data_IF_309469486896
#
_entry.id   IF_309469486896
#
_cell.length_a   1.000
_cell.length_b   1.000
_cell.length_c   1.000
_cell.angle_alpha   90.00
_cell.angle_beta   90.00
_cell.angle_gamma   90.00
#
_symmetry.space_group_name_H-M   'P 1'
#
loop_
_entity.id
_entity.type
_entity.pdbx_description
1 polymer ?
#
# COMPACT_ATOMS: atom_id res chain seq x y z
N UNK A 1 13.79 -49.25 -19.77
CA UNK A 1 13.60 -48.38 -20.33
C UNK A 1 12.77 -47.38 -19.98
N UNK A 2 10.97 -47.74 -20.41
CA UNK A 2 9.98 -46.90 -20.11
C UNK A 2 9.85 -46.47 -18.64
N UNK A 3 9.57 -47.38 -18.12
CA UNK A 3 9.64 -47.14 -16.61
C UNK A 3 10.63 -46.21 -16.04
N UNK A 4 11.74 -45.90 -16.33
CA UNK A 4 12.71 -44.67 -15.98
C UNK A 4 12.49 -43.57 -16.83
N UNK A 5 11.95 -43.59 -17.87
CA UNK A 5 11.56 -42.30 -18.61
C UNK A 5 10.70 -41.77 -17.87
N UNK A 6 9.52 -42.84 -17.28
CA UNK A 6 8.50 -42.35 -16.53
C UNK A 6 8.44 -41.49 -15.19
N UNK A 7 9.31 -42.50 -14.71
CA UNK A 7 9.35 -41.28 -13.51
C UNK A 7 10.72 -40.29 -13.18
N UNK A 8 11.67 -40.16 -14.57
CA UNK A 8 12.32 -38.72 -14.72
C UNK A 8 11.35 -37.72 -15.31
N UNK A 9 10.49 -38.07 -15.78
CA UNK A 9 9.30 -36.85 -16.45
C UNK A 9 7.92 -37.01 -15.10
N UNK A 10 7.90 -37.60 -14.40
CA UNK A 10 7.54 -37.44 -12.83
C UNK A 10 8.12 -36.06 -11.92
N UNK A 11 9.27 -36.70 -11.80
CA UNK A 11 10.50 -36.24 -11.12
C UNK A 11 10.29 -34.62 -11.64
N UNK A 12 10.93 -34.45 -12.75
CA UNK A 12 10.69 -33.06 -13.74
C UNK A 12 9.57 -32.21 -13.06
N UNK A 13 8.47 -32.96 -13.24
CA UNK A 13 6.98 -32.30 -13.28
C UNK A 13 6.60 -31.53 -11.92
N UNK A 14 7.10 -32.54 -10.92
CA UNK A 14 6.82 -32.08 -9.58
C UNK A 14 8.02 -30.71 -9.33
N UNK A 15 9.13 -31.38 -9.74
CA UNK A 15 9.94 -30.03 -9.36
C UNK A 15 9.74 -28.81 -10.34
N UNK A 16 9.02 -28.77 -11.08
CA UNK A 16 8.66 -27.15 -11.89
C UNK A 16 7.74 -26.78 -11.00
N UNK A 17 6.66 -27.99 -10.71
CA UNK A 17 5.16 -27.57 -9.83
C UNK A 17 5.47 -26.73 -8.72
N UNK A 18 6.63 -27.22 -7.97
CA UNK A 18 7.30 -26.59 -6.55
C UNK A 18 7.27 -25.38 -6.74
N UNK A 19 8.22 -25.47 -8.02
CA UNK A 19 8.82 -23.67 -8.39
C UNK A 19 8.02 -22.82 -8.70
N UNK A 20 7.32 -23.19 -9.54
CA UNK A 20 5.84 -22.29 -9.48
C UNK A 20 5.02 -21.99 -8.34
N UNK A 21 5.08 -22.94 -7.65
CA UNK A 21 4.03 -23.08 -6.58
C UNK A 21 4.56 -21.05 -5.34
N UNK A 22 5.63 -21.48 -5.95
CA UNK A 22 6.74 -20.59 -4.45
C UNK A 22 6.36 -19.42 -5.19
N UNK A 23 6.46 -18.87 -6.34
CA UNK A 23 6.94 -17.82 -7.18
C UNK A 23 5.09 -17.16 -7.39
N UNK A 24 3.87 -17.98 -7.25
CA UNK A 24 3.05 -17.22 -7.13
C UNK A 24 2.25 -16.57 -5.63
N UNK A 25 3.06 -17.21 -4.88
CA UNK A 25 2.58 -16.88 -3.30
C UNK A 25 3.69 -16.04 -2.41
N UNK A 26 4.91 -15.99 -3.68
CA UNK A 26 5.77 -14.46 -3.10
C UNK A 26 5.10 -13.11 -3.38
N UNK A 27 4.06 -13.37 -2.27
CA UNK A 27 3.60 -11.55 -2.38
C UNK A 27 5.24 -11.05 -1.74
N UNK A 28 5.51 -10.41 -2.30
CA UNK A 28 7.08 -9.78 -1.81
C UNK A 28 6.91 -9.00 -1.00
N UNK A 29 7.13 -9.24 0.65
CA UNK A 29 6.92 -8.39 1.71
C UNK A 29 7.45 -7.11 1.47
N UNK A 30 8.08 -6.92 0.75
CA UNK A 30 9.20 -5.67 0.11
C UNK A 30 7.99 -4.78 -0.35
N UNK A 31 7.62 -5.37 -0.85
CA UNK A 31 6.46 -4.47 -1.97
C UNK A 31 5.28 -3.50 -0.95
N UNK A 32 5.99 -2.59 -0.53
CA UNK A 32 5.67 -1.69 0.00
C UNK A 32 4.51 -0.72 -0.43
N UNK A 33 2.91 -0.80 -0.33
CA UNK A 33 2.27 0.10 -1.09
C UNK A 33 2.19 1.14 -0.17
N UNK A 34 2.12 2.73 -1.06
CA UNK A 34 1.96 3.63 -0.43
C UNK A 34 0.85 4.49 -0.82
N UNK A 35 -0.63 4.75 -0.46
CA UNK A 35 -1.80 5.02 -0.56
C UNK A 35 -1.11 7.37 -0.73
N UNK A 36 -1.64 7.75 -1.28
CA UNK A 36 -1.90 8.84 -1.80
C UNK A 36 -2.99 10.11 -2.13
N UNK A 37 -3.79 10.54 -1.14
CA UNK A 37 -4.80 11.17 -1.37
C UNK A 37 -4.72 12.40 -1.57
N UNK A 38 -4.79 13.49 -2.41
CA UNK A 38 -5.34 14.77 -2.45
C UNK A 38 -6.50 15.41 -1.76
N UNK A 39 -6.23 16.22 -1.23
CA UNK A 39 -7.80 16.95 -0.60
C UNK A 39 -7.76 18.72 -1.44
N UNK A 40 -9.02 18.74 -1.72
CA UNK A 40 -9.35 20.25 -2.25
C UNK A 40 -10.18 20.69 -0.96
N UNK A 41 -10.17 21.60 -0.71
CA UNK A 41 -11.10 22.20 0.37
C UNK A 41 -11.35 23.96 -0.27
N UNK A 42 -12.84 23.56 -0.16
CA UNK A 42 -13.92 23.95 -0.75
C UNK A 42 -14.33 25.24 0.53
N UNK A 43 -14.60 26.21 -0.55
CA UNK A 43 -15.31 27.66 0.41
C UNK A 43 -14.08 28.44 1.15
N UNK A 44 -12.76 27.78 0.51
CA UNK A 44 -11.43 28.67 1.84
C UNK A 44 -11.42 28.12 3.15
N UNK A 45 -12.45 26.96 3.21
CA UNK A 45 -12.25 26.55 5.08
C UNK A 45 -11.58 25.69 5.64
N UNK A 46 -9.26 26.29 5.46
CA UNK A 46 -8.43 25.96 5.67
C UNK A 46 -8.36 25.30 7.17
N UNK A 47 -8.75 26.16 8.04
CA UNK A 47 -8.84 26.00 9.37
C UNK A 47 -9.81 24.65 9.42
N UNK A 48 -11.14 24.50 9.36
CA UNK A 48 -11.92 23.57 9.82
C UNK A 48 -11.67 22.11 9.22
N UNK A 49 -10.67 22.55 7.45
CA UNK A 49 -10.36 21.23 7.47
C UNK A 49 -8.89 20.35 8.33
N UNK A 50 -8.04 21.24 8.89
CA UNK A 50 -7.18 20.73 9.18
C UNK A 50 -7.42 20.78 10.88
N UNK A 51 -7.92 21.43 11.31
CA UNK A 51 -9.05 20.41 12.29
C UNK A 51 -9.24 19.13 12.58
N UNK A 52 -10.08 18.88 11.04
CA UNK A 52 -10.93 17.73 11.05
C UNK A 52 -9.89 16.64 10.90
N UNK A 53 -8.79 17.10 9.90
CA UNK A 53 -7.42 15.93 9.79
C UNK A 53 -6.61 15.44 11.16
N UNK A 54 -6.62 16.48 11.78
CA UNK A 54 -5.61 16.48 12.91
C UNK A 54 -6.52 15.83 13.98
N UNK A 55 -7.92 15.71 14.23
CA UNK A 55 -8.75 14.80 15.03
C UNK A 55 -8.63 13.97 15.00
N UNK A 56 -9.22 13.63 13.49
CA UNK A 56 -10.27 13.13 13.30
C UNK A 56 -9.54 11.69 12.38
N UNK A 57 -8.78 11.95 11.38
CA UNK A 57 -8.12 11.38 10.30
C UNK A 57 -6.48 10.73 10.78
N UNK A 58 -6.25 11.63 12.02
CA UNK A 58 -4.87 10.95 12.43
C UNK A 58 -4.78 10.06 13.29
N UNK A 59 -5.67 10.34 14.35
CA UNK A 59 -6.11 9.55 15.73
C UNK A 59 -6.50 8.41 14.92
N UNK A 60 -7.10 8.24 13.83
CA UNK A 60 -7.50 6.23 13.22
C UNK A 60 -6.25 6.06 12.73
N UNK A 61 -5.56 7.24 12.26
CA UNK A 61 -4.15 6.64 11.25
C UNK A 61 -3.04 5.73 12.62
N UNK A 62 -2.84 6.72 14.11
CA UNK A 62 -2.32 6.30 15.26
C UNK A 62 -3.03 4.93 15.57
N UNK A 63 -4.24 4.70 15.70
CA UNK A 63 -4.29 3.41 15.92
C UNK A 63 -4.22 2.48 15.06
N UNK A 64 -4.35 2.64 13.65
CA UNK A 64 -3.60 2.02 13.00
C UNK A 64 -2.08 1.71 12.92
N UNK A 65 -1.33 2.30 13.22
CA UNK A 65 -0.05 2.00 13.63
C UNK A 65 0.15 0.99 14.78
N UNK A 66 -0.45 1.31 15.67
CA UNK A 66 -0.19 0.62 17.08
C UNK A 66 -0.85 -0.73 16.83
N UNK A 67 -1.62 -1.09 15.60
CA UNK A 67 -2.24 -2.37 14.95
C UNK A 67 -1.66 -2.92 14.13
N UNK A 68 -0.06 -2.46 13.41
CA UNK A 68 0.19 -2.38 12.23
C UNK A 68 -0.08 -2.78 10.86
N UNK A 69 -1.09 -1.72 10.71
CA UNK A 69 -2.14 -2.10 10.07
C UNK A 69 -1.13 -1.25 8.25
N UNK A 70 -0.89 -0.61 9.10
CA UNK A 70 0.25 0.43 8.14
C UNK A 70 1.26 0.68 8.93
N UNK A 71 2.51 0.82 8.00
CA UNK A 71 3.98 1.16 8.04
C UNK A 71 4.00 2.90 9.05
N UNK A 72 3.43 3.74 8.20
CA UNK A 72 3.82 5.25 8.85
C UNK A 72 2.62 5.82 7.99
N UNK A 73 2.55 7.33 7.99
CA UNK A 73 1.17 8.10 7.70
C UNK A 73 1.86 9.99 7.96
N UNK A 74 1.45 10.50 6.96
CA UNK A 74 1.80 12.04 6.60
C UNK A 74 0.98 12.85 6.36
N UNK A 75 0.65 13.62 7.02
CA UNK A 75 -0.11 14.97 6.63
C UNK A 75 0.71 15.83 6.17
N UNK A 76 0.12 16.56 5.25
CA UNK A 76 1.27 17.99 4.16
C UNK A 76 0.03 18.53 4.06
N UNK A 77 0.46 19.63 3.85
CA UNK A 77 -0.08 21.20 3.52
C UNK A 77 0.55 21.59 2.14
N UNK A 78 -0.43 22.10 1.18
CA UNK A 78 0.35 21.70 0.04
C UNK A 78 0.54 23.78 -0.11
N UNK A 79 1.28 24.37 -0.64
CA UNK A 79 1.90 25.38 -0.81
C UNK A 79 0.16 25.76 -2.14
N UNK A 80 -0.51 26.96 -1.84
CA UNK A 80 -1.37 27.54 -2.38
C UNK A 80 -0.27 27.95 -3.62
N UNK A 81 -0.46 27.46 -4.50
CA UNK A 81 -0.91 28.51 -6.29
C UNK A 81 -1.14 28.29 -7.02
N UNK A 82 -1.49 29.17 -7.94
CA UNK A 82 -2.11 29.73 -8.77
C UNK A 82 -2.80 27.96 -9.81
N UNK A 83 -1.94 27.23 -9.93
CA UNK A 83 -1.57 25.98 -10.46
C UNK A 83 -2.49 24.40 -9.60
N UNK A 84 -2.11 25.26 -8.12
CA UNK A 84 -2.38 23.75 -7.08
C UNK A 84 -3.91 23.52 -6.73
N UNK A 85 -4.48 22.70 -7.67
CA UNK A 85 -6.14 22.27 -7.09
C UNK A 85 -6.26 21.76 -5.76
N UNK A 86 -5.23 21.21 -4.74
CA UNK A 86 -5.48 20.54 -3.85
C UNK A 86 -4.03 21.25 -2.66
N UNK A 87 -5.38 21.45 -1.21
CA UNK A 87 -4.31 21.86 -0.04
C UNK A 87 -3.80 21.08 0.99
N UNK A 88 -4.30 19.56 0.84
CA UNK A 88 -3.20 18.82 1.83
C UNK A 88 -3.54 17.27 1.07
N UNK A 89 -2.57 16.66 1.38
CA UNK A 89 -1.72 15.20 0.71
C UNK A 89 -1.95 14.68 2.21
N UNK A 90 -2.37 13.66 2.14
CA UNK A 90 -2.81 12.28 3.19
C UNK A 90 -1.96 11.46 2.63
N UNK A 91 -0.61 10.37 3.43
CA UNK A 91 0.02 9.43 3.15
C UNK A 91 0.02 8.32 3.85
N UNK A 92 -0.21 7.76 3.12
CA UNK A 92 -0.12 6.11 4.37
C UNK A 92 0.58 5.00 3.11
#
# INVERSE_FOLDING_TARGET
MKNLIFFTTLLISLYTYSQNFNQENSLDLSERISTIDFVEIIDANIEEALYYYQNNWKVLRQGALVKDYILSYQLLKTPLTDDNKFELLLIT
#
